data_IF_064250658351
#
_entry.id   IF_064250658351
#
_cell.length_a   1.000
_cell.length_b   1.000
_cell.length_c   1.000
_cell.angle_alpha   90.00
_cell.angle_beta   90.00
_cell.angle_gamma   90.00
#
_symmetry.space_group_name_H-M   'P 1'
#
loop_
_entity.id
_entity.type
_entity.pdbx_description
1 polymer ?
#
# COMPACT_ATOMS: atom_id res chain seq x y z
N UNK A 1 0.08 -12.28 37.10
CA UNK A 1 0.01 -12.29 35.86
C UNK A 1 -1.22 -12.67 35.45
N UNK A 2 -2.41 -13.60 36.07
CA UNK A 2 -3.11 -13.48 35.02
C UNK A 2 -4.47 -12.01 34.93
N UNK A 3 -3.83 -10.49 36.38
CA UNK A 3 -4.76 -9.46 36.10
C UNK A 3 -3.83 -8.70 35.14
N UNK A 4 -2.93 -8.58 34.83
CA UNK A 4 -2.08 -7.67 33.49
C UNK A 4 -2.48 -8.06 32.12
N UNK A 5 -3.00 -9.43 31.62
CA UNK A 5 -3.05 -9.45 30.50
C UNK A 5 -4.82 -8.96 30.16
N UNK A 6 -5.51 -9.03 31.50
CA UNK A 6 -7.07 -8.52 31.26
C UNK A 6 -7.21 -6.83 31.23
N UNK A 7 -6.26 -6.23 31.41
CA UNK A 7 -5.80 -5.16 31.29
C UNK A 7 -5.28 -4.71 29.70
N UNK A 8 -4.36 -5.27 29.21
CA UNK A 8 -4.14 -4.97 28.00
C UNK A 8 -5.06 -5.29 27.08
N UNK A 9 -6.14 -6.09 27.25
CA UNK A 9 -6.63 -6.43 25.90
C UNK A 9 -7.65 -5.31 25.06
N UNK A 10 -8.13 -4.59 26.20
CA UNK A 10 -8.93 -3.53 25.63
C UNK A 10 -7.71 -2.64 24.92
N UNK A 11 -6.52 -2.28 25.19
CA UNK A 11 -5.80 -1.57 24.43
C UNK A 11 -4.95 -2.30 23.77
N UNK A 12 -4.97 -3.69 23.42
CA UNK A 12 -4.49 -4.94 22.44
C UNK A 12 -5.71 -4.23 21.32
N UNK A 13 -7.02 -4.03 21.07
CA UNK A 13 -8.26 -4.02 20.42
C UNK A 13 -8.01 -2.37 20.17
N UNK A 14 -7.56 -1.15 20.52
CA UNK A 14 -7.80 -0.09 20.60
C UNK A 14 -7.02 0.18 19.97
N UNK A 15 -5.33 -0.53 20.19
CA UNK A 15 -4.07 -0.46 19.54
C UNK A 15 -4.36 -1.06 17.76
N UNK A 16 -5.16 -2.09 18.14
CA UNK A 16 -4.95 -3.01 16.58
C UNK A 16 -5.96 -2.13 15.27
N UNK A 17 -6.85 -1.49 15.94
CA UNK A 17 -8.17 -1.07 15.15
C UNK A 17 -7.48 0.21 14.86
N UNK A 18 -7.06 0.99 15.80
CA UNK A 18 -6.74 2.41 15.36
C UNK A 18 -4.81 2.20 14.82
N UNK A 19 -4.52 1.01 15.08
CA UNK A 19 -3.10 1.11 13.95
C UNK A 19 -3.35 0.86 12.50
N UNK A 20 -5.25 -0.10 12.25
CA UNK A 20 -5.58 0.06 10.64
C UNK A 20 -5.82 1.44 10.09
N UNK A 21 -6.82 1.74 11.41
CA UNK A 21 -7.11 3.29 10.47
C UNK A 21 -6.15 3.86 10.30
N UNK A 22 -5.22 4.49 11.12
CA UNK A 22 -4.03 5.23 10.94
C UNK A 22 -3.04 4.78 9.33
N UNK A 23 -3.34 3.49 9.45
CA UNK A 23 -2.32 2.95 8.17
C UNK A 23 -3.45 3.24 7.00
N UNK A 24 -4.18 3.49 7.16
CA UNK A 24 -4.98 3.20 6.13
C UNK A 24 -5.12 4.41 5.35
N UNK A 25 -5.93 5.81 6.64
CA UNK A 25 -5.67 6.94 6.62
C UNK A 25 -4.59 7.55 5.70
N UNK A 26 -3.48 6.69 6.61
CA UNK A 26 -2.00 7.39 5.70
C UNK A 26 -1.65 6.87 4.90
N UNK A 27 -2.08 5.94 4.20
CA UNK A 27 -2.22 5.40 2.77
C UNK A 27 -2.84 5.84 1.70
N UNK A 28 -4.26 6.63 1.94
CA UNK A 28 -5.03 7.21 1.65
C UNK A 28 -4.61 9.12 1.09
N UNK A 29 -4.05 9.57 2.23
CA UNK A 29 -3.45 11.04 2.17
C UNK A 29 -1.68 10.43 1.15
N UNK A 30 -1.13 9.76 1.24
CA UNK A 30 -0.12 9.50 0.61
C UNK A 30 -0.71 9.25 -0.80
N UNK A 31 -1.50 8.47 -1.21
CA UNK A 31 -2.34 8.41 -2.72
C UNK A 31 -2.80 9.62 -2.83
N UNK A 32 -3.58 10.26 -2.31
CA UNK A 32 -4.30 11.58 -2.76
C UNK A 32 -3.36 12.59 -3.05
N UNK A 33 -1.99 12.73 -2.14
CA UNK A 33 -1.10 14.15 -2.20
C UNK A 33 0.07 13.52 -3.16
N UNK A 34 0.59 12.51 -3.53
CA UNK A 34 1.54 11.81 -4.23
C UNK A 34 1.43 11.40 -5.54
N UNK A 35 0.13 10.26 -5.12
CA UNK A 35 -0.01 9.04 -6.07
C UNK A 35 -0.05 10.27 -7.71
N UNK A 36 0.45 9.61 -8.71
CA UNK A 36 0.29 10.17 -9.95
C UNK A 36 -0.20 9.09 -10.64
N UNK A 37 -1.07 9.28 -12.10
CA UNK A 37 -1.25 8.27 -12.84
C UNK A 37 -0.28 7.78 -13.89
N UNK A 38 0.84 7.12 -14.41
CA UNK A 38 1.75 7.11 -15.52
C UNK A 38 2.07 6.24 -16.21
N UNK A 39 2.11 6.36 -17.39
CA UNK A 39 2.39 5.19 -18.29
C UNK A 39 3.90 5.11 -18.49
N UNK A 40 4.17 3.72 -18.66
CA UNK A 40 5.59 3.12 -18.34
C UNK A 40 6.00 2.83 -19.67
N UNK A 41 6.86 3.60 -19.87
CA UNK A 41 7.41 3.38 -21.34
C UNK A 41 9.15 3.08 -21.34
N UNK A 42 9.82 2.39 -22.38
CA UNK A 42 10.94 2.10 -22.64
C UNK A 42 11.34 3.30 -23.03
N UNK A 43 12.42 3.83 -22.99
CA UNK A 43 12.87 5.21 -23.47
C UNK A 43 13.04 5.70 -24.86
N UNK A 44 12.97 5.50 -25.87
CA UNK A 44 13.54 5.90 -27.25
C UNK A 44 15.06 6.91 -27.03
N UNK A 45 15.42 6.97 -27.64
CA UNK A 45 16.63 8.00 -27.25
C UNK A 45 16.35 9.40 -28.03
N UNK A 46 17.13 10.45 -27.61
CA UNK A 46 16.61 11.53 -28.28
C UNK A 46 15.97 12.20 -29.85
N UNK A 47 17.30 11.23 -30.53
CA UNK A 47 17.31 11.53 -31.90
C UNK A 47 16.45 10.61 -32.42
N UNK A 48 16.13 9.68 -31.94
CA UNK A 48 14.59 8.49 -32.79
C UNK A 48 12.91 9.33 -32.06
N UNK A 49 13.23 10.07 -31.19
CA UNK A 49 12.05 11.11 -31.13
C UNK A 49 11.93 12.26 -31.73
N UNK A 50 13.12 12.90 -31.90
CA UNK A 50 13.03 13.81 -33.07
C UNK A 50 12.46 13.27 -34.36
N UNK A 51 12.84 12.11 -35.06
CA UNK A 51 12.18 11.26 -36.06
C UNK A 51 11.12 11.04 -36.41
N UNK A 52 10.64 10.61 -35.26
CA UNK A 52 8.90 10.09 -34.56
C UNK A 52 8.11 10.99 -35.13
N UNK A 53 8.52 12.09 -34.41
CA UNK A 53 7.84 13.53 -34.00
C UNK A 53 7.73 13.89 -35.34
N UNK A 54 8.74 13.94 -36.35
CA UNK A 54 8.59 14.66 -37.69
C UNK A 54 7.70 13.50 -38.65
N UNK A 55 7.51 12.35 -38.13
CA UNK A 55 6.00 11.63 -39.08
C UNK A 55 5.34 11.00 -38.18
N UNK A 56 5.04 12.19 -37.06
CA UNK A 56 3.76 11.79 -36.28
C UNK A 56 2.31 12.59 -37.22
N UNK A 57 1.30 11.69 -37.09
CA UNK A 57 0.20 12.41 -37.84
C UNK A 57 -0.93 11.86 -36.46
N UNK A 58 -1.93 12.72 -36.58
CA UNK A 58 -2.73 13.36 -35.64
C UNK A 58 -3.87 11.75 -35.98
N UNK A 59 -3.64 11.35 -34.34
CA UNK A 59 -4.70 10.12 -33.93
C UNK A 59 -3.34 9.25 -33.33
N UNK A 60 -2.00 9.30 -34.01
CA UNK A 60 -1.05 8.25 -33.89
C UNK A 60 -0.86 8.65 -32.07
N UNK A 61 -0.19 7.57 -31.55
CA UNK A 61 0.24 7.02 -29.98
C UNK A 61 1.22 7.93 -29.83
N UNK A 62 0.67 9.23 -28.89
CA UNK A 62 2.08 10.42 -28.22
C UNK A 62 2.70 9.52 -27.89
N UNK A 63 2.93 7.86 -26.74
CA UNK A 63 3.44 7.28 -26.47
C UNK A 63 5.01 6.81 -26.93
N UNK A 64 4.55 6.41 -28.21
CA UNK A 64 4.89 5.78 -28.55
C UNK A 64 6.02 6.37 -29.69
N UNK A 65 6.17 8.13 -29.93
CA UNK A 65 7.12 8.85 -29.73
C UNK A 65 8.17 9.00 -28.82
N UNK A 66 8.09 8.42 -27.87
CA UNK A 66 9.11 8.81 -26.60
C UNK A 66 9.28 7.34 -26.26
N UNK A 67 8.93 6.47 -26.67
CA UNK A 67 9.39 4.70 -26.23
C UNK A 67 8.34 4.00 -26.18
N UNK A 68 8.50 2.56 -25.95
CA UNK A 68 7.76 1.84 -26.19
C UNK A 68 6.73 1.78 -24.79
N UNK A 69 5.54 1.66 -24.86
CA UNK A 69 4.58 1.33 -23.78
C UNK A 69 4.92 0.01 -23.35
N UNK A 70 5.18 -0.44 -22.25
CA UNK A 70 5.11 -1.53 -21.21
C UNK A 70 4.24 -2.47 -21.02
N UNK A 71 3.07 -1.50 -20.23
CA UNK A 71 1.49 -1.72 -19.95
C UNK A 71 0.64 -1.09 -19.82
N UNK A 72 -0.66 -0.80 -19.31
CA UNK A 72 -1.48 -0.25 -18.83
C UNK A 72 -0.63 1.04 -18.28
N UNK A 73 -1.41 2.56 -18.11
CA UNK A 73 -1.59 3.41 -16.73
C UNK A 73 -1.25 2.83 -15.46
N UNK A 74 -0.42 3.20 -14.77
CA UNK A 74 -0.21 2.66 -13.44
C UNK A 74 -0.39 3.94 -12.17
N UNK A 75 -0.64 3.79 -11.53
CA UNK A 75 -0.18 4.60 -10.17
C UNK A 75 0.55 4.97 -9.42
N UNK A 76 1.77 6.05 -9.25
CA UNK A 76 2.59 6.08 -8.58
C UNK A 76 3.00 6.28 -7.88
N UNK A 77 3.62 6.39 -6.97
CA UNK A 77 3.34 7.26 -5.09
C UNK A 77 5.04 7.64 -5.17
N UNK A 78 5.53 9.12 -5.55
CA UNK A 78 6.42 9.76 -5.21
C UNK A 78 7.33 9.44 -6.19
N UNK A 79 6.77 9.32 -7.88
CA UNK A 79 7.85 8.87 -9.09
C UNK A 79 8.91 9.76 -9.13
N UNK A 80 9.80 9.32 -9.17
CA UNK A 80 11.46 10.48 -9.54
C UNK A 80 11.25 11.07 -10.18
N UNK A 81 11.02 13.22 -10.26
CA UNK A 81 10.33 13.77 -11.74
C UNK A 81 11.23 13.26 -12.81
N UNK A 82 12.88 13.22 -12.30
CA UNK A 82 13.84 13.09 -13.19
C UNK A 82 13.22 12.16 -14.72
N UNK A 83 12.64 11.00 -14.13
CA UNK A 83 12.00 10.12 -15.29
C UNK A 83 10.88 10.09 -15.69
N UNK A 84 10.19 11.41 -15.58
CA UNK A 84 8.66 11.55 -15.86
C UNK A 84 8.50 12.68 -16.75
N UNK A 85 8.12 11.84 -18.43
CA UNK A 85 8.07 12.69 -19.46
C UNK A 85 7.05 13.17 -19.52
N UNK A 86 6.98 15.16 -19.82
CA UNK A 86 5.73 15.29 -20.20
C UNK A 86 5.95 15.47 -21.92
N UNK A 87 4.52 15.18 -22.61
CA UNK A 87 4.87 15.24 -24.00
C UNK A 87 4.40 16.27 -23.83
N UNK A 88 4.95 16.98 -25.33
CA UNK A 88 4.28 18.61 -25.82
C UNK A 88 2.94 18.12 -26.82
N UNK A 89 2.89 17.39 -27.23
CA UNK A 89 1.74 16.62 -28.42
C UNK A 89 -0.07 16.53 -27.10
N UNK A 90 0.35 16.05 -26.07
CA UNK A 90 -0.18 15.61 -25.15
C UNK A 90 0.07 15.99 -23.45
N UNK A 91 -0.17 17.29 -22.89
CA UNK A 91 0.19 17.41 -21.67
C UNK A 91 -0.52 16.65 -20.70
N UNK A 92 -2.44 16.32 -20.98
CA UNK A 92 -2.32 15.19 -19.80
C UNK A 92 -1.98 13.79 -20.24
N UNK A 93 -0.81 13.54 -20.59
CA UNK A 93 -0.18 11.72 -20.90
C UNK A 93 1.40 12.68 -20.10
N UNK A 94 1.28 11.57 -18.84
CA UNK A 94 2.68 11.80 -18.09
C UNK A 94 3.00 10.27 -18.66
N UNK A 95 4.76 9.88 -18.63
CA UNK A 95 5.13 9.12 -19.33
C UNK A 95 6.15 8.18 -17.91
N UNK A 96 6.35 7.54 -17.73
CA UNK A 96 7.63 7.29 -16.70
C UNK A 96 8.67 6.45 -17.93
N UNK A 97 9.72 6.96 -17.69
CA UNK A 97 10.78 5.90 -18.24
C UNK A 97 11.57 4.67 -17.52
N UNK A 98 11.77 3.58 -17.92
CA UNK A 98 11.43 2.82 -17.46
C UNK A 98 12.93 1.75 -18.11
N UNK A 99 14.11 2.15 -17.64
CA UNK A 99 15.41 1.72 -19.08
C UNK A 99 15.55 -0.03 -18.05
N UNK A 100 15.49 -0.80 -18.68
CA UNK A 100 15.43 -2.51 -18.65
C UNK A 100 16.92 -2.98 -18.83
N UNK A 101 17.74 -2.16 -19.19
CA UNK A 101 19.25 -2.21 -19.13
C UNK A 101 20.30 -1.72 -17.80
N UNK A 102 19.84 -0.39 -17.30
CA UNK A 102 19.98 -0.31 -16.31
C UNK A 102 19.36 -1.28 -14.97
N UNK A 103 18.72 -2.24 -15.26
CA UNK A 103 18.45 -3.50 -14.32
C UNK A 103 17.61 -2.31 -13.36
N UNK A 104 16.40 -1.53 -14.40
CA UNK A 104 15.16 -1.07 -13.74
C UNK A 104 13.92 -1.66 -13.64
N UNK A 105 13.50 -2.33 -12.79
CA UNK A 105 12.16 -3.01 -12.65
C UNK A 105 11.01 -2.52 -12.18
N UNK A 106 9.71 -2.40 -13.29
CA UNK A 106 8.70 -2.22 -13.02
C UNK A 106 7.95 -2.32 -12.45
N UNK A 107 7.77 -3.32 -11.72
CA UNK A 107 7.78 -4.05 -10.15
C UNK A 107 7.63 -3.34 -8.93
N UNK A 108 9.18 -2.82 -9.07
CA UNK A 108 9.57 -2.10 -7.79
C UNK A 108 8.81 -0.86 -7.67
N UNK A 109 8.32 -0.59 -8.90
CA UNK A 109 7.59 1.10 -9.00
C UNK A 109 6.43 0.53 -8.65
N UNK A 110 6.04 -0.38 -8.19
CA UNK A 110 4.47 -1.05 -8.12
C UNK A 110 4.12 -1.25 -6.37
N UNK A 111 5.45 -1.55 -5.97
CA UNK A 111 5.98 -1.90 -4.57
C UNK A 111 4.97 -1.00 -3.17
N UNK A 112 4.54 0.30 -3.70
CA UNK A 112 3.79 1.02 -2.59
C UNK A 112 1.98 0.62 -2.29
N UNK A 113 1.92 0.05 -3.20
CA UNK A 113 0.61 -0.53 -2.97
C UNK A 113 0.74 -2.32 -2.52
N UNK A 114 1.30 -2.62 -2.95
CA UNK A 114 1.89 -4.43 -2.57
C UNK A 114 2.22 -3.92 -0.94
N UNK A 115 2.73 -3.58 -0.36
CA UNK A 115 3.12 -3.01 0.72
C UNK A 115 1.91 -2.45 1.24
N UNK A 116 1.25 -1.82 1.06
CA UNK A 116 -0.48 -1.37 2.10
C UNK A 116 -1.12 -2.37 1.61
N UNK A 117 -1.30 -3.45 0.67
CA UNK A 117 -2.07 -4.87 1.04
C UNK A 117 -1.15 -5.85 2.09
N UNK A 118 -0.43 -5.60 2.54
CA UNK A 118 0.31 -6.74 3.02
C UNK A 118 0.46 -5.91 4.22
N UNK A 119 0.35 -5.03 4.33
CA UNK A 119 0.06 -4.07 5.75
C UNK A 119 -1.29 -3.99 6.33
N UNK A 120 -2.57 -3.80 5.53
CA UNK A 120 -3.99 -4.51 5.63
C UNK A 120 -3.58 -5.33 5.79
N UNK A 121 -3.44 -6.53 5.58
CA UNK A 121 -3.72 -8.04 5.73
C UNK A 121 -3.09 -8.44 7.64
N UNK A 122 -1.74 -7.69 7.81
CA UNK A 122 -1.02 -8.15 8.79
C UNK A 122 -2.01 -7.46 10.22
N UNK A 123 -2.09 -6.13 9.72
CA UNK A 123 -3.14 -5.89 10.64
C UNK A 123 -4.20 -6.49 10.87
N UNK A 124 -5.07 -6.72 10.16
CA UNK A 124 -6.42 -7.41 10.22
C UNK A 124 -6.54 -8.62 11.03
N UNK A 125 -4.94 -9.39 10.99
CA UNK A 125 -4.73 -10.54 11.39
C UNK A 125 -4.74 -10.32 12.65
N UNK A 126 -3.85 -9.30 13.17
CA UNK A 126 -3.32 -8.78 14.66
C UNK A 126 -4.85 -8.64 15.10
N UNK A 127 -5.88 -7.96 14.58
CA UNK A 127 -7.02 -7.54 14.93
C UNK A 127 -8.13 -8.54 15.74
N UNK A 128 -7.56 -9.64 14.23
CA UNK A 128 -8.84 -11.02 14.21
C UNK A 128 -8.06 -11.88 15.69
N UNK A 129 -6.75 -12.33 15.97
CA UNK A 129 -5.97 -12.65 16.41
C UNK A 129 -6.52 -12.48 18.06
N UNK A 130 -6.63 -11.04 18.12
CA UNK A 130 -6.92 -10.00 19.40
C UNK A 130 -8.51 -11.15 19.74
N UNK A 131 -9.16 -10.91 19.16
CA UNK A 131 -10.97 -11.87 18.97
C UNK A 131 -11.07 -12.87 19.46
N UNK A 132 -9.70 -14.15 18.90
CA UNK A 132 -10.33 -15.66 18.83
C UNK A 132 -9.39 -15.91 19.63
N UNK A 133 -8.44 -15.33 20.14
CA UNK A 133 -7.76 -15.87 21.58
C UNK A 133 -9.12 -15.82 22.44
N UNK A 134 -8.87 -17.29 23.45
CA UNK A 134 -9.93 -17.56 24.16
C UNK A 134 -10.23 -17.33 25.49
N UNK A 135 -10.63 -16.87 25.77
CA UNK A 135 -11.45 -16.64 27.39
C UNK A 135 -11.36 -17.62 28.27
N UNK A 136 -10.02 -17.91 28.99
CA UNK A 136 -9.54 -18.54 30.10
C UNK A 136 -11.21 -18.44 30.84
N UNK A 137 -11.68 -18.95 31.15
CA UNK A 137 -12.70 -18.38 32.42
C UNK A 137 -12.47 -18.79 33.39
N UNK A 138 -12.19 -17.91 34.00
CA UNK A 138 -11.69 -17.88 35.85
C UNK A 138 -12.83 -18.57 36.25
N UNK A 139 -11.99 -20.12 36.80
CA UNK A 139 -13.18 -20.90 37.18
C UNK A 139 -14.16 -20.55 38.35
N UNK A 140 -15.20 -20.93 39.13
CA UNK A 140 -16.22 -20.30 39.96
C UNK A 140 -15.22 -20.71 40.98
N UNK A 141 -14.73 -19.97 42.13
CA UNK A 141 -14.20 -20.05 43.18
C UNK A 141 -15.27 -21.09 44.16
N UNK A 142 -14.64 -22.52 44.73
CA UNK A 142 -15.05 -23.04 45.57
C UNK A 142 -16.21 -22.36 46.98
N UNK A 143 -17.21 -22.72 46.89
CA UNK A 143 -17.89 -22.12 48.11
C UNK A 143 -16.91 -22.48 49.26
N UNK A 144 -17.23 -21.03 50.02
CA UNK A 144 -16.20 -20.93 51.07
C UNK A 144 -16.83 -21.87 52.35
N UNK A 145 -16.24 -22.94 52.63
CA UNK A 145 -16.60 -23.79 53.43
C UNK A 145 -16.67 -23.58 55.00
N UNK A 146 -15.60 -22.11 55.10
CA UNK A 146 -15.82 -21.77 56.60
C UNK A 146 -17.03 -21.38 57.07
N UNK A 147 -17.61 -21.09 56.26
CA UNK A 147 -18.97 -20.46 56.89
C UNK A 147 -20.39 -21.56 57.59
N UNK A 148 -19.77 -22.74 56.97
CA UNK A 148 -20.55 -24.00 57.21
C UNK A 148 -20.31 -24.58 58.81
N UNK A 149 -18.85 -24.52 59.22
CA UNK A 149 -18.96 -24.87 60.42
C UNK A 149 -18.93 -23.50 61.74
N UNK A 150 -19.81 -23.20 61.45
CA UNK A 150 -20.13 -21.57 62.17
C UNK A 150 -21.46 -22.26 63.03
N UNK A 151 -22.60 -22.73 62.25
CA UNK A 151 -23.77 -22.89 62.83
C UNK A 151 -23.47 -24.43 63.18
N UNK A 152 -22.96 -25.43 63.65
CA UNK A 152 -23.03 -26.66 64.13
C UNK A 152 -22.76 -26.56 65.43
#
# INVERSE_FOLDING_TARGET
MKNLLARLRPFALIAGFGGLVAVLALAAVLDLGFGQDLLMVAPHNPGTVEVNRALYLEGDSVAELYGNPLDKPVRLIGPDPARIIRPQEDTALMLFTVDKQQGENPLQARTVWLFAKAAMLGFGLLGLAGLVFPRKRSAPMPPDLSRVAADS
#
